data_IF_182984614171
#
_entry.id   IF_182984614171
#
_cell.length_a   1.000
_cell.length_b   1.000
_cell.length_c   1.000
_cell.angle_alpha   90.00
_cell.angle_beta   90.00
_cell.angle_gamma   90.00
#
_symmetry.space_group_name_H-M   'P 1'
#
loop_
_entity.id
_entity.type
_entity.pdbx_description
1 polymer ?
#
# COMPACT_ATOMS: atom_id res chain seq x y z
N UNK A 1 15.55 12.87 14.53
CA UNK A 1 15.26 11.47 13.27
C UNK A 1 14.34 12.15 12.52
N UNK A 2 14.42 13.07 11.72
CA UNK A 2 13.24 13.08 10.62
C UNK A 2 12.31 11.71 10.11
N UNK A 3 10.98 11.83 11.43
CA UNK A 3 10.32 10.65 11.23
C UNK A 3 9.79 10.45 9.66
N UNK A 4 10.11 9.13 9.12
CA UNK A 4 9.86 8.38 8.00
C UNK A 4 8.43 8.49 8.04
N UNK A 5 7.73 8.82 6.53
CA UNK A 5 6.39 8.51 6.10
C UNK A 5 5.89 7.34 4.89
N UNK A 6 5.00 7.14 4.55
CA UNK A 6 4.38 6.24 3.48
C UNK A 6 4.06 7.96 2.63
N UNK A 7 4.50 7.21 1.67
CA UNK A 7 3.31 8.22 0.77
C UNK A 7 2.14 8.47 1.08
N UNK A 8 1.53 9.70 0.74
CA UNK A 8 0.00 9.56 0.62
C UNK A 8 -0.83 8.35 -0.22
N UNK A 9 -1.98 7.52 0.45
CA UNK A 9 -3.00 7.11 -0.30
C UNK A 9 -4.49 6.96 -0.19
N UNK A 10 -4.60 7.30 -1.23
CA UNK A 10 -6.00 7.73 -1.78
C UNK A 10 -6.43 6.27 -2.12
N UNK A 11 -7.65 6.10 -1.88
CA UNK A 11 -8.32 4.81 -2.07
C UNK A 11 -9.79 5.51 -2.63
N UNK A 12 -9.87 4.83 -4.21
CA UNK A 12 -11.18 5.40 -5.02
C UNK A 12 -12.10 3.98 -4.74
N UNK A 13 -13.37 4.03 -4.72
CA UNK A 13 -14.56 3.06 -4.84
C UNK A 13 -15.46 3.90 -5.50
N UNK A 14 -16.33 2.71 -5.96
CA UNK A 14 -17.98 3.56 -6.58
C UNK A 14 -17.37 4.96 -7.18
N UNK A 15 -16.60 5.39 -7.70
CA UNK A 15 -15.88 6.08 -8.42
C UNK A 15 -16.11 7.37 -7.05
N UNK A 16 -15.77 7.80 -6.17
CA UNK A 16 -15.43 8.04 -5.14
C UNK A 16 -14.08 8.00 -4.19
N UNK A 17 -13.77 9.06 -3.21
CA UNK A 17 -12.80 8.65 -2.55
C UNK A 17 -13.40 8.07 -1.05
N UNK A 18 -12.80 6.90 -0.78
CA UNK A 18 -13.41 5.91 0.24
C UNK A 18 -12.69 6.44 1.34
N UNK A 19 -11.32 6.41 1.20
CA UNK A 19 -10.88 6.90 2.08
C UNK A 19 -9.16 8.13 2.03
N UNK A 20 -8.93 8.25 2.56
CA UNK A 20 -7.91 9.11 2.29
C UNK A 20 -6.62 9.12 3.49
N UNK A 21 -5.62 8.80 3.36
CA UNK A 21 -4.24 8.14 4.69
C UNK A 21 -3.55 9.39 4.08
N UNK A 22 -2.93 10.60 5.03
CA UNK A 22 -2.02 11.18 5.27
C UNK A 22 -0.33 10.40 5.01
N UNK A 23 0.20 11.63 4.32
CA UNK A 23 1.97 10.70 4.46
C UNK A 23 2.80 12.03 3.77
N UNK A 24 4.02 11.76 2.80
CA UNK A 24 4.74 12.69 2.57
C UNK A 24 5.17 12.58 0.84
N UNK A 25 5.27 13.47 0.11
CA UNK A 25 5.47 12.98 -1.39
C UNK A 25 4.34 12.98 -2.35
N UNK A 26 4.37 12.30 -3.53
CA UNK A 26 3.50 12.25 -4.39
C UNK A 26 2.33 10.99 -4.19
N UNK A 27 1.09 11.60 -4.23
CA UNK A 27 -0.31 10.36 -3.47
C UNK A 27 -0.19 9.29 -4.14
N UNK A 28 -0.61 8.08 -4.01
CA UNK A 28 -0.39 6.68 -4.12
C UNK A 28 -1.83 6.73 -4.20
N UNK A 29 -2.51 6.38 -5.63
CA UNK A 29 -4.19 6.31 -5.54
C UNK A 29 -4.47 4.55 -5.73
N UNK A 30 -4.98 4.25 -4.95
CA UNK A 30 -5.75 2.76 -4.69
C UNK A 30 -7.10 3.17 -5.87
N UNK A 31 -7.46 2.49 -6.77
CA UNK A 31 -8.70 2.26 -7.59
C UNK A 31 -8.93 1.20 -7.62
N UNK A 32 -9.81 0.99 -6.53
CA UNK A 32 -10.60 -0.60 -6.35
C UNK A 32 -11.36 -1.17 -7.45
N UNK A 33 -12.48 -0.11 -7.90
CA UNK A 33 -12.99 -0.25 -8.94
C UNK A 33 -12.40 -0.67 -10.76
N UNK A 34 -10.76 -0.36 -10.77
CA UNK A 34 -10.19 -0.74 -11.70
C UNK A 34 -9.90 -1.96 -11.13
N UNK A 35 -8.72 -2.26 -10.17
CA UNK A 35 -8.19 -3.34 -9.57
C UNK A 35 -9.27 -3.72 -7.96
N UNK A 36 -10.15 -4.61 -8.17
CA UNK A 36 -10.79 -4.97 -7.13
C UNK A 36 -9.98 -6.35 -6.52
N UNK A 37 -9.42 -5.69 -5.32
CA UNK A 37 -8.85 -6.42 -4.62
C UNK A 37 -9.48 -7.12 -3.46
N UNK A 38 -8.99 -8.20 -3.08
CA UNK A 38 -9.68 -9.19 -2.10
C UNK A 38 -9.12 -9.49 -1.05
N UNK A 39 -7.84 -8.94 -1.13
CA UNK A 39 -6.26 -8.74 -0.19
C UNK A 39 -5.32 -7.89 -0.64
N UNK A 40 -4.75 -7.37 0.63
CA UNK A 40 -3.47 -6.45 0.42
C UNK A 40 -2.48 -7.63 1.25
N UNK A 41 -1.45 -7.29 0.47
CA UNK A 41 0.03 -7.80 1.05
C UNK A 41 1.07 -6.66 1.34
N UNK A 42 1.96 -6.87 1.93
CA UNK A 42 3.27 -5.93 1.56
C UNK A 42 4.24 -6.26 1.39
N UNK A 43 5.44 -6.03 0.70
CA UNK A 43 6.58 -6.09 0.71
C UNK A 43 7.42 -5.21 1.48
N UNK A 44 8.65 -5.58 1.67
CA UNK A 44 9.72 -4.51 2.35
C UNK A 44 10.96 -5.46 2.05
N UNK A 45 11.97 -4.20 1.14
CA UNK A 45 12.93 -5.07 0.61
C UNK A 45 13.02 -6.36 0.10
N UNK A 46 11.86 -6.67 -0.96
CA UNK A 46 11.66 -8.30 -1.74
C UNK A 46 11.32 -9.02 -0.54
N UNK A 47 11.18 -9.00 0.73
CA UNK A 47 10.92 -9.78 1.86
C UNK A 47 8.99 -9.72 2.08
N UNK A 48 8.48 -10.53 1.98
CA UNK A 48 6.88 -10.90 2.13
C UNK A 48 6.98 -10.75 3.74
N UNK A 49 6.07 -9.56 4.22
CA UNK A 49 5.25 -9.29 5.46
C UNK A 49 4.28 -10.04 6.05
N UNK A 50 3.48 -10.13 4.75
CA UNK A 50 1.97 -10.85 4.66
C UNK A 50 0.91 -10.27 4.23
N UNK A 51 -0.37 -11.03 4.11
CA UNK A 51 -1.49 -10.09 3.33
C UNK A 51 -2.86 -10.27 4.54
N UNK A 52 -3.20 -9.19 4.25
CA UNK A 52 -4.81 -9.48 5.10
C UNK A 52 -6.15 -8.67 4.49
N UNK A 53 -7.18 -9.20 4.31
CA UNK A 53 -8.12 -8.48 3.71
C UNK A 53 -8.57 -7.23 4.30
N UNK A 54 -8.25 -6.56 5.23
CA UNK A 54 -8.22 -5.02 5.78
C UNK A 54 -6.88 -4.28 5.30
N UNK A 55 -7.70 -3.11 4.14
CA UNK A 55 -6.22 -2.43 3.29
C UNK A 55 -5.72 -1.44 4.80
N UNK A 56 -6.33 -1.24 6.37
CA UNK A 56 -5.90 -0.20 7.29
C UNK A 56 -4.77 -0.95 8.20
N UNK A 57 -5.14 -2.44 8.28
CA UNK A 57 -4.22 -3.58 8.79
C UNK A 57 -2.72 -3.26 7.64
N UNK A 58 -3.23 -3.65 6.50
CA UNK A 58 -1.85 -3.82 5.38
C UNK A 58 -1.04 -2.27 5.35
N UNK A 59 -1.67 -1.29 5.99
CA UNK A 59 -0.98 -0.25 5.82
C UNK A 59 -0.02 -0.04 7.12
N UNK A 60 -0.95 -0.04 7.89
CA UNK A 60 -0.37 -0.56 9.06
C UNK A 60 1.29 -1.22 9.35
N UNK A 61 0.88 -2.10 8.78
CA UNK A 61 2.16 -3.31 8.31
C UNK A 61 2.81 -2.45 7.73
N UNK A 62 2.76 -1.72 6.37
CA UNK A 62 3.76 -0.97 5.78
C UNK A 62 4.01 -0.17 6.40
N UNK A 63 3.85 0.75 7.58
CA UNK A 63 4.07 2.02 8.25
C UNK A 63 5.64 1.21 9.46
N UNK A 64 5.50 0.25 9.73
CA UNK A 64 6.25 -0.59 10.43
C UNK A 64 7.13 -1.01 10.13
N UNK A 65 7.40 -0.77 8.54
CA UNK A 65 8.30 -1.64 7.52
C UNK A 65 9.50 0.12 7.17
N UNK A 66 8.92 0.52 7.11
CA UNK A 66 9.58 1.99 6.98
C UNK A 66 11.20 2.58 7.14
N UNK A 67 11.40 1.06 8.19
CA UNK A 67 13.24 1.31 8.61
C UNK A 67 13.89 0.36 6.97
N UNK A 68 12.87 0.08 6.39
CA UNK A 68 13.31 -0.97 5.24
C UNK A 68 13.95 0.27 4.03
N UNK A 69 14.12 -0.14 2.90
CA UNK A 69 14.60 0.83 2.06
C UNK A 69 13.57 1.05 0.52
N UNK A 70 12.82 0.15 0.51
CA UNK A 70 11.43 0.31 -0.39
C UNK A 70 10.20 -0.49 0.31
N UNK A 71 8.87 -0.23 0.24
CA UNK A 71 8.03 -0.87 0.94
C UNK A 71 6.66 -0.57 -0.25
N UNK A 72 6.21 -1.49 -0.94
CA UNK A 72 5.22 -1.98 -1.80
C UNK A 72 4.21 -2.73 -1.13
N UNK A 73 3.12 -2.15 -1.32
CA UNK A 73 1.72 -2.85 -1.24
C UNK A 73 1.13 -3.63 -2.67
N UNK A 74 0.83 -4.58 -2.67
CA UNK A 74 0.43 -5.65 -3.88
C UNK A 74 -1.45 -5.59 -3.52
N UNK A 75 -1.78 -5.82 -4.66
CA UNK A 75 -3.86 -6.10 -4.35
C UNK A 75 -3.57 -7.43 -5.17
N UNK A 76 -4.32 -8.06 -4.45
CA UNK A 76 -4.55 -9.31 -4.37
C UNK A 76 -5.63 -9.72 -4.92
N UNK A 77 -6.01 -10.33 -5.98
CA UNK A 77 -7.40 -10.88 -6.20
C UNK A 77 -7.48 -12.51 -6.18
N UNK A 78 -8.87 -12.94 -6.40
CA UNK A 78 -8.83 -14.30 -6.26
C UNK A 78 -8.23 -15.09 -6.84
N UNK A 79 -7.50 -16.14 -5.62
CA UNK A 79 -6.42 -17.09 -5.70
C UNK A 79 -5.41 -16.46 -5.62
N UNK A 80 -5.59 -15.33 -5.03
CA UNK A 80 -4.23 -14.55 -4.62
C UNK A 80 -2.72 -14.11 -5.95
N UNK A 81 -3.80 -14.30 -7.00
CA UNK A 81 -2.96 -13.28 -8.56
C UNK A 81 -3.04 -11.65 -7.83
N UNK A 82 -1.62 -11.39 -8.25
CA UNK A 82 -1.90 -10.10 -8.27
C UNK A 82 -1.87 -9.24 -9.07
N UNK A 83 -2.92 -8.31 -8.68
CA UNK A 83 -3.85 -6.86 -9.56
C UNK A 83 -2.63 -5.85 -10.27
N UNK A 84 -2.23 -5.63 -8.86
CA UNK A 84 -1.48 -4.33 -9.07
C UNK A 84 -0.38 -4.24 -8.09
N UNK A 85 0.53 -3.61 -7.88
CA UNK A 85 1.83 -3.29 -6.98
C UNK A 85 1.87 -1.64 -7.10
N UNK A 86 1.93 -1.37 -6.05
CA UNK A 86 2.18 0.35 -5.39
C UNK A 86 3.30 0.36 -4.63
N UNK A 87 3.70 1.17 -4.95
CA UNK A 87 5.29 1.87 -4.26
C UNK A 87 4.99 2.78 -2.98
N UNK A 88 4.80 2.21 -1.74
CA UNK A 88 4.12 2.95 -0.47
C UNK A 88 5.58 3.99 -0.01
N UNK A 89 6.43 3.55 0.00
CA UNK A 89 7.78 4.22 0.03
C UNK A 89 9.01 3.98 -0.30
N UNK A 90 10.18 4.75 -0.71
CA UNK A 90 11.15 4.55 -1.57
C UNK A 90 12.39 5.39 -0.98
N UNK A 91 13.34 5.13 -0.18
CA UNK A 91 14.59 5.87 0.16
C UNK A 91 15.17 6.22 -1.28
N UNK A 92 14.91 8.07 -0.83
CA UNK A 92 15.77 8.37 -2.07
C UNK A 92 17.41 8.21 -2.12
N UNK A 93 18.20 7.77 -2.68
CA UNK A 93 19.82 7.69 -2.53
C UNK A 93 20.36 8.84 -1.66
#
# INVERSE_FOLDING_TARGET
>A
MRRRHLRPVVVVQDGAVAMARPGVGLPVVLDLDEHPADRFAVKADDRDLGATEDLAEALELAERALPARRVNLELLGEAGSVLAVRVLYRREK
#
